data_IF_543103529117
#
_entry.id   IF_543103529117
#
_cell.length_a   1.000
_cell.length_b   1.000
_cell.length_c   1.000
_cell.angle_alpha   90.00
_cell.angle_beta   90.00
_cell.angle_gamma   90.00
#
_symmetry.space_group_name_H-M   'P 1'
#
loop_
_entity.id
_entity.type
_entity.pdbx_description
1 polymer ?
#
# COMPACT_ATOMS: atom_id res chain seq x y z
N UNK A 1 4.17 3.76 54.66
CA UNK A 1 5.32 5.65 55.10
C UNK A 1 6.12 5.41 53.54
N UNK A 2 6.46 6.56 53.25
CA UNK A 2 7.32 6.88 52.35
C UNK A 2 8.97 6.54 52.87
N UNK A 3 9.56 5.76 51.99
CA UNK A 3 10.96 5.48 52.09
C UNK A 3 11.99 6.20 53.18
N UNK A 4 11.86 7.33 53.11
CA UNK A 4 12.47 8.58 53.86
C UNK A 4 11.99 8.65 55.33
N UNK A 5 11.18 8.19 55.48
CA UNK A 5 10.01 8.87 56.84
C UNK A 5 10.53 7.18 57.80
N UNK A 6 10.39 5.80 57.03
CA UNK A 6 11.23 4.62 57.52
C UNK A 6 12.50 4.71 58.00
N UNK A 7 13.25 4.95 56.97
CA UNK A 7 14.73 6.00 57.18
C UNK A 7 15.31 6.67 58.69
N UNK A 8 14.82 7.50 58.47
CA UNK A 8 14.62 8.69 59.52
C UNK A 8 14.36 8.07 60.70
N UNK A 9 13.14 7.44 60.60
CA UNK A 9 12.90 6.96 62.30
C UNK A 9 13.48 5.73 62.68
N UNK A 10 13.96 5.00 61.82
CA UNK A 10 14.73 4.09 62.32
C UNK A 10 16.15 3.99 62.58
N UNK A 11 16.61 5.17 62.21
CA UNK A 11 17.36 5.78 62.65
C UNK A 11 17.63 6.18 64.06
N UNK A 12 16.68 7.30 64.17
CA UNK A 12 15.99 7.93 65.87
C UNK A 12 16.05 6.78 66.62
N UNK A 13 15.37 5.77 66.29
CA UNK A 13 14.63 4.34 67.22
C UNK A 13 16.36 3.27 67.52
N UNK A 14 17.20 3.28 66.59
CA UNK A 14 18.56 3.05 66.90
C UNK A 14 19.68 3.86 67.66
N UNK A 15 19.12 4.76 67.97
CA UNK A 15 19.64 5.79 68.79
C UNK A 15 19.65 5.99 69.88
N UNK A 16 18.31 5.87 70.48
CA UNK A 16 17.40 6.22 71.38
C UNK A 16 17.59 4.56 72.14
N UNK A 17 17.49 3.79 71.27
CA UNK A 17 17.60 2.48 71.66
C UNK A 17 18.94 1.99 72.51
N UNK A 18 19.89 2.31 71.41
CA UNK A 18 21.46 2.46 72.04
C UNK A 18 22.17 3.26 73.38
N UNK A 19 21.50 4.58 73.60
CA UNK A 19 21.56 4.86 74.87
C UNK A 19 20.62 4.28 75.84
N UNK A 20 19.54 4.24 75.78
CA UNK A 20 18.87 2.96 76.74
C UNK A 20 19.54 2.01 76.93
N UNK A 21 19.49 1.09 76.10
CA UNK A 21 20.47 -0.37 76.74
C UNK A 21 21.87 0.02 77.53
N UNK A 22 22.95 1.43 76.72
CA UNK A 22 23.69 1.42 77.88
C UNK A 22 23.51 2.00 78.96
N UNK A 23 22.48 2.95 79.03
CA UNK A 23 22.32 3.35 80.31
C UNK A 23 21.82 2.33 81.49
N UNK A 24 21.37 0.91 80.93
CA UNK A 24 20.33 -0.14 81.88
C UNK A 24 21.62 -1.05 81.94
N UNK A 25 22.91 -1.47 81.09
CA UNK A 25 23.90 -2.39 81.00
C UNK A 25 25.40 -1.80 80.61
N UNK A 26 25.81 -1.04 80.98
CA UNK A 26 27.23 -1.12 81.04
C UNK A 26 28.05 -1.91 80.76
N UNK A 27 28.04 -2.85 80.83
CA UNK A 27 28.80 -4.40 81.10
C UNK A 27 29.50 -3.99 79.57
N UNK A 28 30.69 -4.84 79.53
CA UNK A 28 31.15 -5.29 78.25
C UNK A 28 31.26 -6.80 78.00
N UNK A 29 30.89 -7.47 76.60
CA UNK A 29 31.21 -8.76 76.35
C UNK A 29 32.02 -8.44 75.37
N UNK A 30 32.60 -9.89 75.77
CA UNK A 30 33.61 -10.28 75.17
C UNK A 30 33.79 -11.85 73.66
N UNK A 31 33.86 -11.43 72.79
CA UNK A 31 33.36 -12.34 71.97
C UNK A 31 34.24 -12.69 71.52
N UNK A 32 34.85 -14.56 71.34
CA UNK A 32 36.07 -15.30 70.45
C UNK A 32 35.60 -15.57 69.51
N UNK A 33 36.07 -14.40 68.50
CA UNK A 33 35.58 -14.98 67.18
C UNK A 33 36.76 -16.44 66.48
N UNK A 34 35.48 -17.25 66.14
CA UNK A 34 35.98 -18.68 65.79
C UNK A 34 36.77 -18.20 65.08
N UNK A 35 38.19 -19.52 64.94
CA UNK A 35 39.00 -19.52 63.96
C UNK A 35 40.46 -18.25 64.10
N UNK A 36 40.34 -17.39 65.17
CA UNK A 36 41.24 -16.33 65.24
C UNK A 36 42.04 -15.87 67.05
N UNK A 37 43.00 -15.55 66.97
CA UNK A 37 43.42 -15.33 68.39
C UNK A 37 43.06 -13.77 69.21
N UNK A 38 41.94 -13.17 68.09
CA UNK A 38 41.73 -11.67 67.79
C UNK A 38 40.40 -12.01 69.07
N UNK A 39 40.25 -11.10 70.38
CA UNK A 39 39.01 -11.04 71.34
C UNK A 39 38.47 -9.83 70.95
N UNK A 40 37.25 -9.61 70.55
CA UNK A 40 36.79 -8.58 70.15
C UNK A 40 35.66 -8.30 71.46
N UNK A 41 35.93 -6.92 72.44
CA UNK A 41 35.26 -6.90 73.32
C UNK A 41 34.79 -5.56 73.25
N UNK A 42 33.42 -5.30 73.00
CA UNK A 42 32.27 -4.76 72.98
C UNK A 42 31.50 -4.21 73.72
N UNK A 43 30.52 -3.03 74.21
CA UNK A 43 30.04 -2.82 75.23
C UNK A 43 28.45 -3.47 74.51
N UNK A 44 27.85 -4.48 75.97
CA UNK A 44 26.75 -5.24 75.01
C UNK A 44 25.40 -4.32 74.00
N UNK A 45 25.57 -3.34 74.37
CA UNK A 45 24.69 -2.05 73.51
C UNK A 45 24.95 -2.28 71.97
N UNK A 46 26.33 -2.25 71.93
CA UNK A 46 26.52 -2.64 70.39
C UNK A 46 26.19 -3.72 69.62
N UNK A 47 26.43 -4.51 70.29
CA UNK A 47 26.05 -6.34 70.24
C UNK A 47 24.54 -5.97 69.53
N UNK A 48 23.77 -5.42 70.30
CA UNK A 48 22.13 -5.42 70.43
C UNK A 48 21.80 -4.29 69.18
N UNK A 49 22.52 -3.72 69.10
CA UNK A 49 22.13 -2.07 68.32
C UNK A 49 22.81 -2.92 66.83
N UNK A 50 24.09 -3.92 66.69
CA UNK A 50 24.25 -4.50 65.47
C UNK A 50 22.99 -5.44 65.15
N UNK A 51 22.39 -6.28 66.30
CA UNK A 51 21.53 -7.18 65.59
C UNK A 51 20.21 -6.32 65.10
N UNK A 52 19.96 -4.96 65.60
CA UNK A 52 18.63 -4.24 65.13
C UNK A 52 19.21 -3.71 63.81
N UNK A 53 20.22 -3.14 63.63
CA UNK A 53 20.87 -3.05 62.24
C UNK A 53 20.88 -3.55 60.72
N UNK A 54 21.13 -5.23 61.55
CA UNK A 54 20.92 -6.56 60.86
C UNK A 54 19.49 -6.42 60.32
N UNK A 55 18.57 -6.47 60.65
CA UNK A 55 16.79 -6.19 60.82
C UNK A 55 16.76 -5.42 60.14
N UNK A 56 17.59 -3.39 60.20
CA UNK A 56 16.94 -2.77 59.25
C UNK A 56 17.38 -2.97 57.43
N UNK A 57 18.62 -3.72 57.44
CA UNK A 57 19.13 -4.00 56.35
C UNK A 57 18.17 -4.86 55.83
N UNK A 58 17.44 -6.13 56.59
CA UNK A 58 16.85 -6.93 55.69
C UNK A 58 15.68 -6.22 55.48
N UNK A 59 15.04 -5.32 56.09
CA UNK A 59 13.51 -4.68 55.57
C UNK A 59 14.04 -3.42 54.76
N UNK A 60 14.81 -3.13 54.40
CA UNK A 60 15.65 -2.26 53.47
C UNK A 60 15.70 -3.35 51.67
N UNK A 61 16.29 -4.08 52.02
CA UNK A 61 16.00 -5.12 50.60
C UNK A 61 14.71 -5.62 50.60
N UNK A 62 13.76 -5.99 51.31
CA UNK A 62 12.29 -6.10 51.12
C UNK A 62 11.53 -5.10 50.45
N UNK A 63 12.16 -3.44 50.76
CA UNK A 63 11.29 -2.59 50.00
C UNK A 63 12.17 -2.62 48.79
N UNK A 64 13.10 -2.42 49.10
CA UNK A 64 13.97 -2.22 47.39
C UNK A 64 13.39 -3.70 46.26
N UNK A 65 12.67 -4.91 46.87
CA UNK A 65 12.44 -6.06 46.12
C UNK A 65 10.99 -5.68 45.59
N UNK A 66 10.25 -5.06 46.28
CA UNK A 66 8.69 -4.69 46.12
C UNK A 66 8.60 -3.75 45.05
N UNK A 67 9.94 -2.77 45.52
CA UNK A 67 9.87 -1.04 44.11
C UNK A 67 10.63 -1.83 42.89
N UNK A 68 11.08 -2.93 42.85
CA UNK A 68 11.81 -3.67 41.21
C UNK A 68 10.91 -4.16 41.33
N UNK A 69 10.43 -4.86 41.68
CA UNK A 69 8.85 -5.86 40.88
C UNK A 69 8.17 -4.96 40.65
N UNK A 70 7.51 -3.80 41.35
CA UNK A 70 6.49 -2.94 40.69
C UNK A 70 7.08 -2.41 39.69
N UNK A 71 8.24 -1.61 39.07
CA UNK A 71 8.84 -1.26 37.86
C UNK A 71 9.18 -2.20 37.14
N UNK A 72 9.24 -3.54 37.33
CA UNK A 72 9.23 -4.68 35.78
C UNK A 72 7.75 -4.93 35.91
N UNK A 73 6.93 -4.55 36.70
CA UNK A 73 5.06 -4.62 36.25
C UNK A 73 5.22 -3.66 35.97
N UNK A 74 5.67 -2.25 35.86
CA UNK A 74 5.11 -1.01 34.97
C UNK A 74 5.76 -1.30 33.16
N UNK A 75 6.94 -1.61 33.74
CA UNK A 75 7.90 -2.02 32.29
C UNK A 75 7.18 -2.88 30.98
N UNK A 76 6.60 -4.34 31.95
CA UNK A 76 5.99 -5.05 31.11
C UNK A 76 4.59 -4.88 30.63
N UNK A 77 3.72 -3.89 31.11
CA UNK A 77 2.42 -3.00 31.07
C UNK A 77 2.64 -2.21 30.02
N UNK A 78 3.95 -1.50 29.72
CA UNK A 78 3.88 -0.65 28.88
C UNK A 78 4.45 -1.10 27.53
N UNK A 79 4.87 -2.40 27.45
CA UNK A 79 5.86 -2.94 26.80
C UNK A 79 4.63 -4.04 25.96
N UNK A 80 3.35 -4.65 26.87
CA UNK A 80 2.62 -5.33 26.39
C UNK A 80 1.40 -4.09 25.45
N UNK A 81 0.98 -2.99 26.10
CA UNK A 81 0.49 -2.12 25.33
C UNK A 81 0.98 -1.31 23.70
N UNK A 82 2.27 -1.33 24.05
CA UNK A 82 2.84 -0.95 23.21
C UNK A 82 2.94 -1.78 21.91
N UNK A 83 3.16 -2.81 22.15
CA UNK A 83 2.38 -4.20 21.50
C UNK A 83 1.07 -4.23 20.62
N UNK A 84 0.14 -4.14 21.39
CA UNK A 84 -1.38 -3.83 20.89
C UNK A 84 -0.89 -2.84 20.11
N UNK A 85 -0.91 -1.86 20.44
CA UNK A 85 -1.19 -0.67 19.61
C UNK A 85 -0.34 -0.99 18.05
N UNK A 86 0.93 -1.29 18.09
CA UNK A 86 1.67 -2.29 17.20
C UNK A 86 0.61 -3.13 16.20
N UNK A 87 0.36 -4.04 17.14
CA UNK A 87 -1.03 -4.80 16.30
C UNK A 87 -2.23 -4.18 15.23
N UNK A 88 -2.43 -3.08 15.59
CA UNK A 88 -3.70 -2.31 15.78
C UNK A 88 -3.40 -1.87 14.51
N UNK A 89 -1.95 -0.72 14.36
CA UNK A 89 -1.55 -0.40 13.18
C UNK A 89 -1.14 -1.60 12.02
N UNK A 90 -0.64 -2.33 12.67
CA UNK A 90 -0.61 -3.59 11.44
C UNK A 90 -1.80 -4.39 10.83
N UNK A 91 -2.56 -4.58 11.76
CA UNK A 91 -4.11 -4.72 11.32
C UNK A 91 -4.90 -3.81 10.38
N UNK A 92 -4.53 -2.35 10.67
CA UNK A 92 -4.91 -1.20 9.87
C UNK A 92 -4.46 -1.09 8.80
N UNK A 93 -2.92 -1.77 8.71
CA UNK A 93 -2.62 -1.66 7.33
C UNK A 93 -2.81 -2.95 6.45
N UNK A 94 -3.43 -3.75 7.14
CA UNK A 94 -3.66 -4.86 6.27
C UNK A 94 -2.71 -6.27 5.81
N UNK A 95 -1.97 -6.00 7.29
CA UNK A 95 -0.52 -6.84 7.14
C UNK A 95 -1.17 -7.87 7.95
N UNK A 96 0.02 -9.25 7.56
CA UNK A 96 -0.56 -10.30 7.91
C UNK A 96 -0.35 -10.75 9.21
N UNK A 97 -1.03 -11.15 9.78
CA UNK A 97 -1.70 -10.95 11.41
C UNK A 97 -0.26 -11.95 12.02
N UNK A 98 0.56 -11.74 12.87
CA UNK A 98 1.86 -11.94 13.41
C UNK A 98 1.23 -12.50 15.02
N UNK A 99 1.66 -14.16 15.32
CA UNK A 99 1.20 -14.26 16.67
C UNK A 99 2.06 -13.30 17.81
N UNK A 100 1.47 -12.96 18.79
CA UNK A 100 2.21 -12.24 19.90
C UNK A 100 2.33 -12.62 21.12
N UNK A 101 3.62 -12.90 21.64
CA UNK A 101 3.78 -13.05 23.51
C UNK A 101 3.15 -12.11 23.80
N UNK A 102 2.29 -12.21 25.15
CA UNK A 102 2.00 -11.36 26.04
C UNK A 102 2.52 -11.80 27.24
N UNK A 103 3.05 -10.62 28.22
CA UNK A 103 3.18 -11.18 29.47
C UNK A 103 1.76 -10.94 30.34
N UNK A 104 1.23 -10.58 30.25
CA UNK A 104 -0.08 -10.23 30.56
C UNK A 104 -1.53 -10.87 30.12
N UNK A 105 -2.23 -12.13 30.74
CA UNK A 105 -2.97 -12.83 29.93
C UNK A 105 -4.23 -11.80 29.25
N UNK A 106 -4.52 -10.67 29.43
CA UNK A 106 -6.03 -10.48 29.42
C UNK A 106 -4.98 -9.08 28.23
N UNK A 107 -4.22 -8.98 28.05
CA UNK A 107 -3.49 -8.18 26.34
C UNK A 107 -3.30 -9.21 25.83
N UNK A 108 -3.17 -10.42 25.62
CA UNK A 108 -3.18 -12.00 24.80
C UNK A 108 -4.63 -12.16 24.67
N UNK A 109 -5.59 -12.02 25.22
CA UNK A 109 -6.55 -12.31 24.85
C UNK A 109 -7.81 -10.90 24.26
N UNK A 110 -7.26 -9.57 24.54
CA UNK A 110 -7.28 -8.76 23.64
C UNK A 110 -6.94 -8.86 22.02
N UNK A 111 -5.17 -8.89 21.97
CA UNK A 111 -5.36 -9.22 21.03
C UNK A 111 -5.72 -10.50 19.87
N UNK A 112 -6.11 -11.47 20.68
CA UNK A 112 -6.84 -12.73 19.89
C UNK A 112 -7.91 -12.13 19.47
N UNK A 113 -9.00 -11.40 20.19
CA UNK A 113 -9.73 -10.91 19.80
C UNK A 113 -9.86 -9.40 18.66
N UNK A 114 -9.03 -8.58 18.91
CA UNK A 114 -8.85 -8.17 17.17
C UNK A 114 -8.07 -8.67 16.31
N UNK A 115 -7.30 -9.89 16.18
CA UNK A 115 -7.47 -10.74 15.51
C UNK A 115 -8.63 -11.46 14.46
N UNK A 116 -9.74 -11.48 14.95
CA UNK A 116 -10.77 -11.82 14.37
C UNK A 116 -11.45 -10.41 13.62
N UNK A 117 -11.29 -9.48 13.51
CA UNK A 117 -11.63 -8.57 12.96
C UNK A 117 -10.79 -7.65 12.11
N UNK A 118 -11.43 -6.91 11.17
CA UNK A 118 -11.08 -6.52 10.26
C UNK A 118 -10.64 -4.95 10.51
N UNK A 119 -9.42 -4.70 10.94
CA UNK A 119 -9.67 -3.01 11.22
C UNK A 119 -9.22 -2.37 9.78
N UNK A 120 -10.38 -1.05 9.83
CA UNK A 120 -9.86 0.29 8.76
C UNK A 120 -9.76 1.33 9.51
N UNK A 121 -9.14 2.02 9.37
CA UNK A 121 -8.66 3.68 9.84
C UNK A 121 -9.98 4.52 9.26
N UNK A 122 -10.53 4.97 10.11
CA UNK A 122 -11.88 6.15 10.02
C UNK A 122 -11.23 7.54 10.24
N UNK A 123 -11.44 7.68 9.26
CA UNK A 123 -10.37 9.18 8.63
C UNK A 123 -11.34 10.32 9.37
N UNK A 124 -12.54 10.32 9.39
CA UNK A 124 -13.45 11.06 10.23
C UNK A 124 -13.28 11.44 11.59
N UNK A 125 -12.29 10.11 12.36
CA UNK A 125 -12.43 10.49 13.62
C UNK A 125 -11.53 11.38 14.33
N UNK A 126 -11.58 11.90 15.97
CA UNK A 126 -11.13 12.64 16.48
C UNK A 126 -9.64 11.85 16.89
N UNK A 127 -8.61 12.88 17.30
CA UNK A 127 -7.08 11.90 17.56
C UNK A 127 -7.17 11.52 19.05
N UNK A 128 -6.60 10.38 19.09
CA UNK A 128 -6.48 9.18 20.51
C UNK A 128 -5.57 9.59 21.59
N UNK A 129 -4.87 10.98 20.93
CA UNK A 129 -3.54 11.30 21.30
C UNK A 129 -2.81 10.85 21.78
N UNK A 130 -2.59 9.61 20.79
CA UNK A 130 -1.57 8.28 21.08
C UNK A 130 -0.89 8.59 19.71
N UNK A 131 0.07 9.25 19.91
CA UNK A 131 1.59 9.82 18.57
C UNK A 131 1.64 8.53 17.51
N UNK A 132 1.38 7.05 18.03
CA UNK A 132 2.09 6.01 16.84
C UNK A 132 0.26 5.72 16.48
N UNK A 133 -0.51 5.38 17.20
CA UNK A 133 -1.70 6.21 16.08
C UNK A 133 -2.49 7.23 15.64
N UNK A 134 -2.29 7.92 15.74
CA UNK A 134 -2.57 9.95 15.21
C UNK A 134 -1.39 9.84 13.66
N UNK A 135 0.03 9.16 13.84
CA UNK A 135 0.75 9.88 12.96
C UNK A 135 0.29 8.47 11.64
N UNK A 136 -0.14 7.73 11.88
CA UNK A 136 -0.68 6.58 10.68
C UNK A 136 -1.84 6.85 10.14
N UNK A 137 -2.76 8.11 10.82
CA UNK A 137 -4.19 8.58 10.41
C UNK A 137 -3.41 9.83 9.43
N UNK A 138 -2.40 10.32 10.46
CA UNK A 138 -1.97 11.67 9.43
C UNK A 138 -1.63 11.27 7.83
N UNK A 139 -0.53 9.86 7.85
CA UNK A 139 -0.05 9.24 6.45
C UNK A 139 -0.87 8.86 5.73
N UNK A 140 -2.43 8.09 6.27
CA UNK A 140 -3.37 7.90 5.75
C UNK A 140 -4.06 9.17 4.82
N UNK A 141 -4.01 10.07 5.05
CA UNK A 141 -5.23 11.15 4.98
C UNK A 141 -3.91 11.72 4.04
N UNK A 142 -2.72 12.09 4.24
CA UNK A 142 -2.01 12.36 3.12
C UNK A 142 -2.13 11.64 1.95
N UNK A 143 -2.04 10.47 1.93
CA UNK A 143 -1.94 9.41 0.54
C UNK A 143 -3.69 9.57 0.04
N UNK A 144 -4.51 9.48 0.98
CA UNK A 144 -5.36 9.40 0.19
C UNK A 144 -5.72 10.95 -0.38
N UNK A 145 -5.39 11.83 -0.10
CA UNK A 145 -5.46 13.02 -0.66
C UNK A 145 -4.91 13.77 -1.70
N UNK A 146 -3.84 12.67 -2.56
CA UNK A 146 -2.78 12.40 -3.23
C UNK A 146 -1.50 13.17 -2.97
N UNK A 147 -1.21 13.31 -1.55
CA UNK A 147 0.23 13.60 -1.36
C UNK A 147 1.09 11.86 -1.76
N UNK A 148 2.32 12.22 -1.60
CA UNK A 148 3.33 10.91 -1.74
C UNK A 148 4.37 11.02 -0.75
N UNK A 149 3.91 10.23 0.08
CA UNK A 149 4.60 9.66 1.07
C UNK A 149 5.55 8.46 1.27
N UNK A 150 6.41 8.68 2.19
CA UNK A 150 7.01 7.53 2.34
C UNK A 150 6.63 6.26 3.36
N UNK A 151 6.38 5.47 2.81
CA UNK A 151 5.53 4.21 3.46
C UNK A 151 6.77 3.11 3.54
N UNK A 152 7.70 3.41 3.31
CA UNK A 152 8.86 2.18 3.60
C UNK A 152 8.99 1.92 5.16
N UNK A 153 8.84 2.68 5.99
CA UNK A 153 8.77 2.55 7.87
C UNK A 153 8.07 1.43 8.02
N UNK A 154 6.77 1.33 7.04
CA UNK A 154 5.65 0.18 7.65
C UNK A 154 5.98 -1.31 6.87
N UNK A 155 6.94 -1.40 5.98
CA UNK A 155 7.45 -2.53 5.55
C UNK A 155 6.50 -3.16 4.64
N UNK A 156 5.26 -2.03 3.89
CA UNK A 156 4.31 -3.12 2.97
C UNK A 156 4.67 -4.04 1.45
N UNK A 157 3.97 -4.26 1.66
CA UNK A 157 4.07 -5.96 0.38
C UNK A 157 3.41 -5.00 -0.48
N UNK A 158 4.00 -5.32 -1.55
CA UNK A 158 3.93 -4.51 -3.28
C UNK A 158 2.68 -4.48 -3.78
N UNK A 159 1.41 -5.57 -3.26
CA UNK A 159 -0.03 -5.66 -3.62
C UNK A 159 -0.69 -5.14 -2.35
N UNK A 160 -0.25 -4.35 -1.36
CA UNK A 160 -0.95 -3.49 -0.37
C UNK A 160 -1.46 -2.61 -1.15
N UNK A 161 -2.82 -2.30 -0.67
CA UNK A 161 -3.55 -1.56 -1.41
C UNK A 161 -3.59 0.11 -0.84
N UNK A 162 -2.95 0.08 0.23
CA UNK A 162 -2.12 1.40 0.50
C UNK A 162 -0.88 1.82 -0.32
N UNK A 163 -0.03 0.79 -0.34
CA UNK A 163 1.24 1.33 -0.96
C UNK A 163 0.55 1.14 -2.47
N UNK A 164 -0.10 0.36 -2.95
CA UNK A 164 -0.26 0.71 -4.67
C UNK A 164 -1.04 2.04 -4.74
N UNK A 165 -2.15 2.54 -3.62
CA UNK A 165 -2.20 4.09 -3.86
C UNK A 165 -1.22 5.09 -4.00
N UNK A 166 0.18 5.11 -2.59
CA UNK A 166 0.42 5.76 -2.64
C UNK A 166 1.89 5.64 -4.10
N UNK A 167 1.80 4.63 -4.97
CA UNK A 167 2.52 4.56 -6.18
C UNK A 167 1.32 5.44 -7.01
N UNK A 168 0.57 5.16 -7.15
CA UNK A 168 -0.95 5.81 -8.28
C UNK A 168 -0.04 7.77 -8.19
N UNK A 169 -0.77 7.48 -6.66
CA UNK A 169 -0.66 9.22 -6.67
C UNK A 169 1.52 9.89 -7.08
N UNK A 170 2.37 8.97 -6.97
CA UNK A 170 4.16 8.93 -7.31
C UNK A 170 3.83 9.35 -8.29
N UNK A 171 2.73 8.41 -9.65
CA UNK A 171 2.99 8.47 -10.98
C UNK A 171 2.26 9.41 -11.69
N UNK A 172 1.28 10.32 -10.59
CA UNK A 172 0.58 11.31 -10.76
C UNK A 172 1.15 12.47 -10.55
N UNK A 173 1.83 12.70 -9.45
CA UNK A 173 2.68 13.57 -9.75
C UNK A 173 3.85 13.92 -10.42
N UNK A 174 4.58 12.89 -11.16
CA UNK A 174 5.34 12.85 -12.28
C UNK A 174 5.45 11.14 -13.20
N UNK A 175 4.74 11.30 -14.51
CA UNK A 175 4.84 10.07 -15.25
C UNK A 175 5.60 9.62 -15.24
N UNK A 176 6.82 10.10 -15.24
CA UNK A 176 8.11 9.35 -15.78
C UNK A 176 8.74 8.48 -14.38
N UNK A 177 7.52 8.05 -13.52
CA UNK A 177 8.23 7.32 -12.42
C UNK A 177 7.28 5.85 -12.28
N UNK A 178 6.87 5.95 -13.50
CA UNK A 178 5.50 5.03 -14.52
C UNK A 178 6.68 3.72 -14.94
N UNK A 179 7.78 3.78 -15.78
CA UNK A 179 8.69 3.24 -16.43
C UNK A 179 9.36 2.00 -15.05
N UNK A 180 9.28 2.61 -13.72
CA UNK A 180 9.89 1.95 -13.35
C UNK A 180 9.22 0.92 -12.44
N UNK A 181 8.21 0.88 -12.75
CA UNK A 181 6.81 -0.32 -12.23
C UNK A 181 6.83 -1.06 -12.89
N UNK A 182 6.82 -0.68 -14.71
CA UNK A 182 6.04 -1.45 -15.81
C UNK A 182 7.44 -3.09 -15.81
N UNK A 183 8.44 -2.72 -15.01
CA UNK A 183 9.25 -3.57 -15.45
C UNK A 183 9.11 -5.27 -13.75
N UNK A 184 8.64 -4.28 -13.41
CA UNK A 184 8.21 -5.35 -12.04
C UNK A 184 7.60 -6.13 -11.81
N UNK A 185 7.34 -7.07 -11.33
CA UNK A 185 6.08 -8.09 -10.48
C UNK A 185 5.48 -6.93 -9.49
N UNK A 186 4.20 -6.28 -10.36
CA UNK A 186 3.40 -5.42 -9.43
C UNK A 186 2.12 -6.14 -10.07
N UNK A 187 0.96 -5.63 -9.85
CA UNK A 187 -0.61 -5.72 -9.90
C UNK A 187 -1.01 -5.33 -11.21
N UNK A 188 -1.27 -5.99 -12.14
CA UNK A 188 -1.97 -5.55 -13.69
C UNK A 188 -2.18 -4.29 -13.31
N UNK A 189 -3.64 -3.72 -12.69
CA UNK A 189 -3.93 -2.66 -12.40
C UNK A 189 -3.14 -1.41 -11.74
N UNK A 190 -1.85 -1.48 -11.40
CA UNK A 190 -1.31 -0.38 -11.25
C UNK A 190 0.04 -0.20 -12.41
N UNK A 191 -0.16 -1.42 -13.26
CA UNK A 191 0.91 -1.39 -14.47
C UNK A 191 -0.30 -0.54 -15.59
N UNK A 192 -1.49 -0.75 -15.55
CA UNK A 192 -2.47 -0.01 -16.64
C UNK A 192 -2.53 1.45 -16.23
N UNK A 193 -2.66 1.60 -15.18
CA UNK A 193 -2.87 2.81 -14.37
C UNK A 193 -1.67 3.55 -15.05
N UNK A 194 -0.35 3.26 -15.05
CA UNK A 194 0.87 3.17 -15.00
C UNK A 194 1.54 3.82 -16.59
N UNK A 195 0.73 3.02 -17.71
CA UNK A 195 1.10 3.02 -19.02
C UNK A 195 -0.41 4.27 -19.38
N UNK A 196 -1.47 4.40 -18.71
CA UNK A 196 -2.33 5.24 -18.73
C UNK A 196 -2.04 6.70 -18.32
N UNK A 197 -1.31 6.98 -17.30
CA UNK A 197 -0.91 8.25 -17.03
C UNK A 197 0.61 8.53 -18.22
N UNK A 198 1.35 7.43 -18.55
CA UNK A 198 3.00 7.54 -19.59
C UNK A 198 1.84 8.37 -21.07
N UNK A 199 1.04 7.34 -21.53
CA UNK A 199 0.26 7.55 -22.70
C UNK A 199 -0.09 9.27 -22.71
N UNK A 200 -0.74 9.21 -21.43
CA UNK A 200 -1.55 10.95 -21.85
C UNK A 200 -0.29 12.19 -21.40
N UNK A 201 0.12 12.00 -20.71
CA UNK A 201 1.61 13.28 -20.63
C UNK A 201 2.70 12.93 -21.09
N UNK A 202 3.12 11.94 -22.04
CA UNK A 202 4.47 11.36 -22.32
C UNK A 202 4.68 12.66 -23.08
N UNK A 203 6.00 12.66 -23.31
CA UNK A 203 7.11 13.17 -24.59
C UNK A 203 6.81 12.33 -25.52
N UNK A 204 7.45 12.34 -27.10
CA UNK A 204 7.90 11.51 -28.12
C UNK A 204 8.81 10.35 -27.58
N UNK A 205 9.79 10.64 -27.44
CA UNK A 205 10.76 9.60 -27.05
C UNK A 205 10.52 8.88 -25.60
N UNK A 206 9.68 9.44 -24.40
CA UNK A 206 9.62 8.34 -23.34
C UNK A 206 8.04 7.91 -24.28
N UNK A 207 7.22 8.08 -25.41
CA UNK A 207 6.28 7.11 -25.89
C UNK A 207 7.20 6.03 -26.50
N UNK A 208 8.21 6.43 -27.36
CA UNK A 208 8.90 5.37 -28.04
C UNK A 208 9.58 4.26 -27.04
N UNK A 209 10.14 4.40 -25.49
CA UNK A 209 10.43 4.08 -25.08
C UNK A 209 9.25 3.18 -24.47
N UNK A 210 8.26 3.38 -24.31
CA UNK A 210 6.57 2.60 -23.74
C UNK A 210 6.63 1.65 -24.92
N UNK A 211 6.25 1.71 -26.12
CA UNK A 211 5.95 1.31 -27.17
C UNK A 211 6.89 0.19 -27.22
N UNK A 212 7.70 0.03 -26.91
CA UNK A 212 9.18 -1.09 -26.63
C UNK A 212 8.50 -2.36 -25.77
N UNK A 213 8.21 -1.96 -25.05
CA UNK A 213 7.53 -2.67 -23.60
C UNK A 213 6.15 -2.74 -23.68
N UNK A 214 4.97 -2.54 -24.65
CA UNK A 214 3.56 -2.57 -24.86
C UNK A 214 3.21 -4.40 -24.72
N UNK A 215 4.54 -5.11 -26.13
CA UNK A 215 4.30 -6.49 -25.65
C UNK A 215 4.05 -7.36 -24.58
N UNK A 216 4.76 -6.96 -23.28
CA UNK A 216 4.70 -7.44 -22.22
C UNK A 216 3.62 -7.29 -21.08
N UNK A 217 2.73 -5.92 -21.78
CA UNK A 217 1.31 -5.43 -20.79
C UNK A 217 0.14 -5.78 -21.76
N UNK A 218 -0.72 -6.45 -20.73
CA UNK A 218 -2.07 -6.44 -20.73
C UNK A 218 -2.90 -5.17 -20.72
N UNK A 219 -3.23 -5.22 -22.30
CA UNK A 219 -3.53 -3.87 -22.30
C UNK A 219 -5.29 -4.12 -22.00
N UNK A 220 -6.36 -2.56 -21.78
CA UNK A 220 -7.46 -2.74 -21.90
C UNK A 220 -8.08 -2.14 -22.60
N UNK A 221 -9.69 -2.20 -23.01
CA UNK A 221 -9.86 -1.03 -23.83
C UNK A 221 -9.89 0.68 -23.41
N UNK A 222 -9.83 1.09 -22.49
CA UNK A 222 -9.30 2.52 -22.23
C UNK A 222 -7.66 2.74 -22.93
N UNK A 223 -7.09 1.73 -22.27
CA UNK A 223 -5.35 2.28 -22.52
C UNK A 223 -5.04 1.53 -24.32
N UNK A 224 -6.08 1.00 -25.17
CA UNK A 224 -6.00 0.80 -26.40
C UNK A 224 -6.02 2.46 -26.94
N UNK A 225 -7.46 2.98 -26.75
CA UNK A 225 -8.07 4.18 -27.25
C UNK A 225 -7.65 4.84 -27.24
N UNK A 226 -6.41 5.33 -25.43
CA UNK A 226 -5.43 6.69 -25.85
C UNK A 226 -4.09 6.19 -26.24
N UNK A 227 -3.84 5.13 -26.54
CA UNK A 227 -2.84 4.39 -27.67
C UNK A 227 -3.06 4.60 -29.05
N UNK A 228 -4.67 4.67 -29.23
CA UNK A 228 -5.20 5.45 -30.81
C UNK A 228 -4.60 6.78 -30.68
N UNK A 229 -4.92 7.78 -29.80
CA UNK A 229 -4.78 9.34 -29.68
C UNK A 229 -3.47 9.58 -29.62
N UNK A 230 -2.08 8.78 -28.86
CA UNK A 230 -1.32 8.75 -29.22
C UNK A 230 -0.79 8.64 -31.20
N UNK A 231 -1.42 7.26 -31.44
CA UNK A 231 -0.92 7.20 -32.95
C UNK A 231 -1.34 8.48 -33.95
N UNK A 232 -2.35 9.21 -33.33
CA UNK A 232 -3.15 10.18 -34.09
C UNK A 232 -2.43 11.34 -34.10
N UNK A 233 -1.87 11.52 -32.71
CA UNK A 233 -1.33 12.79 -32.68
C UNK A 233 0.32 12.81 -32.82
N UNK A 234 1.01 11.88 -33.25
CA UNK A 234 2.65 11.47 -33.33
C UNK A 234 2.35 10.04 -34.54
N UNK A 235 1.53 10.75 -35.18
CA UNK A 235 2.51 9.48 -36.73
C UNK A 235 3.37 9.15 -37.48
N UNK A 236 3.62 8.10 -36.95
CA UNK A 236 4.66 7.14 -37.36
C UNK A 236 5.34 6.94 -35.39
N UNK A 237 4.81 7.00 -34.47
CA UNK A 237 5.71 6.51 -33.26
C UNK A 237 5.28 5.20 -32.87
N UNK A 238 3.92 4.76 -33.51
CA UNK A 238 3.46 3.06 -33.08
C UNK A 238 3.75 2.52 -34.65
N UNK A 239 3.45 1.54 -35.33
CA UNK A 239 3.19 0.79 -36.28
C UNK A 239 1.87 -0.06 -36.11
N UNK A 240 1.43 0.26 -37.22
CA UNK A 240 -0.51 -0.17 -37.29
C UNK A 240 -0.52 -1.68 -37.53
N UNK A 241 0.64 -2.57 -37.51
CA UNK A 241 0.53 -3.65 -37.41
C UNK A 241 0.37 -3.89 -35.70
N UNK A 242 1.28 -3.32 -34.95
CA UNK A 242 1.37 -3.77 -33.35
C UNK A 242 0.09 -2.79 -32.74
N UNK A 243 -0.27 -1.65 -33.85
CA UNK A 243 -1.53 -0.81 -32.89
C UNK A 243 -2.58 -2.17 -33.10
N UNK A 244 -2.99 -2.77 -34.25
CA UNK A 244 -4.07 -3.68 -34.38
C UNK A 244 -3.84 -4.90 -33.54
N UNK A 245 -2.45 -5.63 -33.44
CA UNK A 245 -2.65 -6.57 -32.41
C UNK A 245 -2.69 -5.65 -30.62
N UNK A 246 -2.86 -4.93 -30.71
CA UNK A 246 -3.14 -4.15 -29.45
C UNK A 246 -4.76 -4.20 -29.56
N UNK A 247 -5.51 -3.82 -30.75
CA UNK A 247 -6.69 -3.83 -30.45
C UNK A 247 -7.55 -5.19 -29.99
N UNK A 248 -7.23 -6.10 -30.90
CA UNK A 248 -7.37 -7.45 -31.04
C UNK A 248 -7.18 -8.06 -29.46
N UNK A 249 -5.86 -8.01 -29.07
CA UNK A 249 -5.55 -8.35 -27.31
C UNK A 249 -6.69 -7.96 -26.39
N UNK A 250 -6.97 -6.74 -26.80
CA UNK A 250 -7.56 -5.70 -25.19
C UNK A 250 -9.37 -6.12 -25.84
N UNK A 251 -9.58 -7.04 -27.27
CA UNK A 251 -11.16 -7.69 -27.44
C UNK A 251 -11.66 -6.85 -28.01
N UNK A 252 -11.38 -5.97 -28.63
CA UNK A 252 -12.69 -4.19 -29.18
C UNK A 252 -13.35 -5.19 -30.14
N UNK A 253 -14.89 -4.86 -30.17
CA UNK A 253 -15.96 -5.30 -30.48
C UNK A 253 -16.31 -4.35 -31.65
N UNK A 254 -16.56 -4.69 -33.28
CA UNK A 254 -17.08 -3.98 -34.06
C UNK A 254 -17.40 -2.83 -33.89
N UNK A 255 -18.21 -2.37 -32.59
CA UNK A 255 -18.42 -0.93 -33.03
C UNK A 255 -17.13 -0.13 -32.17
N UNK A 256 -16.70 -0.64 -31.17
CA UNK A 256 -15.38 0.34 -30.92
C UNK A 256 -14.60 0.75 -31.95
N UNK A 257 -13.89 -0.26 -33.33
CA UNK A 257 -13.47 0.11 -34.30
C UNK A 257 -14.17 0.74 -35.08
N UNK A 258 -15.51 0.78 -34.79
CA UNK A 258 -16.06 1.92 -36.26
C UNK A 258 -16.20 3.02 -34.93
N UNK A 259 -16.06 3.79 -34.07
CA UNK A 259 -15.61 4.72 -33.63
C UNK A 259 -14.27 4.92 -33.44
N UNK A 260 -13.29 3.74 -33.59
CA UNK A 260 -11.85 4.44 -33.78
C UNK A 260 -11.88 5.09 -35.55
N UNK A 261 -12.63 4.44 -36.74
CA UNK A 261 -12.56 4.87 -37.66
C UNK A 261 -13.25 6.01 -37.81
N UNK A 262 -14.46 6.90 -37.11
CA UNK A 262 -14.86 8.09 -36.48
C UNK A 262 -14.08 9.24 -36.15
N UNK A 263 -12.90 8.40 -34.75
CA UNK A 263 -12.18 9.35 -34.73
C UNK A 263 -10.99 9.63 -35.37
N UNK A 264 -10.54 8.93 -36.25
CA UNK A 264 -9.60 9.21 -37.00
C UNK A 264 -9.73 10.06 -38.45
N UNK A 265 -10.92 10.02 -38.49
CA UNK A 265 -11.62 10.69 -39.94
C UNK A 265 -11.10 12.44 -40.09
N UNK A 266 -10.39 12.34 -41.04
CA UNK A 266 -9.85 13.99 -41.09
C UNK A 266 -8.20 14.15 -40.28
N UNK A 267 -7.76 12.77 -39.33
CA UNK A 267 -6.91 13.56 -38.80
C UNK A 267 -5.61 12.58 -39.60
N UNK A 268 -5.94 11.15 -40.17
CA UNK A 268 -5.49 10.43 -40.99
C UNK A 268 -5.55 10.88 -42.25
N UNK A 269 -4.76 11.06 -43.93
CA UNK A 269 -4.69 11.11 -44.88
C UNK A 269 -4.78 9.64 -45.28
N UNK A 270 -6.01 10.03 -46.40
CA UNK A 270 -7.00 8.91 -46.95
C UNK A 270 -6.36 7.39 -47.24
N UNK A 271 -5.00 7.51 -47.87
CA UNK A 271 -4.48 6.03 -48.05
C UNK A 271 -3.51 5.51 -47.05
N UNK A 272 -2.90 6.31 -45.46
CA UNK A 272 -2.88 5.81 -44.28
C UNK A 272 -4.33 5.19 -43.92
N UNK A 273 -5.26 5.91 -43.60
CA UNK A 273 -6.59 5.42 -43.19
C UNK A 273 -6.85 4.20 -43.39
N UNK A 274 -7.36 4.31 -45.18
CA UNK A 274 -7.27 2.41 -45.59
C UNK A 274 -6.59 1.78 -45.10
N UNK A 275 -4.89 1.97 -45.20
CA UNK A 275 -3.82 0.87 -44.82
C UNK A 275 -3.99 0.31 -43.41
N UNK A 276 -4.31 1.24 -42.17
CA UNK A 276 -4.70 1.18 -41.36
C UNK A 276 -5.91 0.48 -40.68
N UNK A 277 -7.09 0.40 -41.51
CA UNK A 277 -8.47 -0.07 -41.15
C UNK A 277 -8.01 -1.64 -41.88
N UNK A 278 -7.56 -1.83 -42.90
CA UNK A 278 -6.85 -2.59 -43.57
C UNK A 278 -6.35 -3.68 -42.69
N UNK A 279 -5.42 -3.00 -42.42
CA UNK A 279 -4.62 -3.78 -41.46
C UNK A 279 -4.75 -4.76 -39.64
N UNK A 280 -6.37 -3.81 -39.48
CA UNK A 280 -7.44 -4.31 -38.41
C UNK A 280 -8.48 -5.52 -39.07
N UNK A 281 -8.58 -4.90 -40.06
CA UNK A 281 -9.58 -6.04 -40.82
C UNK A 281 -9.22 -7.72 -40.71
N UNK A 282 -7.89 -7.28 -41.31
CA UNK A 282 -7.08 -8.86 -41.84
C UNK A 282 -6.78 -9.19 -40.54
N UNK A 283 -6.68 -8.70 -39.27
CA UNK A 283 -6.10 -9.34 -38.26
C UNK A 283 -7.31 -9.68 -37.46
N UNK A 284 -8.43 -8.91 -37.18
CA UNK A 284 -9.75 -9.13 -36.48
C UNK A 284 -11.05 -8.96 -37.35
N UNK A 285 -11.86 -9.71 -37.49
CA UNK A 285 -13.04 -9.74 -37.81
C UNK A 285 -14.00 -8.90 -37.25
N UNK A 286 -14.14 -8.52 -36.16
CA UNK A 286 -14.70 -7.24 -35.64
C UNK A 286 -14.28 -6.16 -36.14
N UNK A 287 -13.39 -5.96 -36.82
CA UNK A 287 -12.74 -4.76 -37.50
C UNK A 287 -13.49 -4.39 -39.03
N UNK A 288 -13.63 -5.47 -39.58
CA UNK A 288 -14.48 -5.64 -41.12
C UNK A 288 -15.74 -4.14 -41.43
N UNK A 289 -16.21 -4.50 -40.54
CA UNK A 289 -17.11 -3.17 -40.57
C UNK A 289 -16.95 -1.96 -40.73
N UNK A 290 -15.73 -1.35 -39.74
CA UNK A 290 -15.06 -0.51 -39.53
C UNK A 290 -14.38 -0.17 -41.03
N UNK A 291 -13.25 -0.77 -41.50
CA UNK A 291 -12.70 -0.66 -43.23
C UNK A 291 -13.69 -0.30 -44.32
N UNK A 292 -14.96 -0.94 -43.65
CA UNK A 292 -16.02 -0.87 -45.28
C UNK A 292 -16.63 0.59 -44.67
N UNK A 293 -16.77 1.01 -43.57
CA UNK A 293 -16.92 2.52 -43.29
C UNK A 293 -15.89 3.58 -43.69
N UNK A 294 -14.53 3.37 -43.36
CA UNK A 294 -13.68 4.28 -44.39
C UNK A 294 -13.95 4.73 -45.74
N UNK A 295 -13.89 2.83 -46.21
CA UNK A 295 -13.88 2.88 -47.95
C UNK A 295 -15.02 3.52 -48.46
N UNK A 296 -16.39 3.71 -47.56
CA UNK A 296 -17.41 4.08 -48.28
C UNK A 296 -17.13 5.86 -48.01
N UNK A 297 -16.82 6.40 -47.08
CA UNK A 297 -16.65 7.76 -46.75
C UNK A 297 -15.44 8.22 -47.55
N UNK A 298 -14.46 7.54 -48.32
CA UNK A 298 -13.56 8.30 -49.13
C UNK A 298 -14.42 7.60 -50.66
N UNK A 299 -15.46 7.39 -51.10
CA UNK A 299 -16.20 7.12 -51.74
C UNK A 299 -15.49 5.82 -52.72
N UNK A 300 -14.12 5.09 -51.99
CA UNK A 300 -14.37 3.76 -52.83
C UNK A 300 -14.76 2.42 -53.02
N UNK A 301 -15.85 2.96 -53.95
CA UNK A 301 -17.06 1.71 -54.15
C UNK A 301 -16.35 0.61 -54.38
N UNK A 302 -15.52 0.39 -55.33
CA UNK A 302 -14.85 -0.47 -56.33
C UNK A 302 -14.18 -1.60 -55.12
N UNK A 303 -13.22 -0.67 -54.57
CA UNK A 303 -12.73 -1.60 -53.50
C UNK A 303 -13.31 -2.27 -52.49
N UNK A 304 -14.52 -1.53 -52.29
CA UNK A 304 -15.61 -1.88 -50.99
C UNK A 304 -15.92 -3.28 -51.70
N UNK A 305 -16.86 -2.90 -52.94
CA UNK A 305 -17.54 -4.11 -53.72
C UNK A 305 -16.26 -5.29 -53.88
N UNK A 306 -14.81 -5.28 -54.00
CA UNK A 306 -13.90 -5.96 -53.91
C UNK A 306 -13.76 -6.74 -52.68
N UNK A 307 -13.61 -6.46 -51.99
CA UNK A 307 -13.66 -6.70 -50.28
C UNK A 307 -14.87 -7.54 -49.61
N UNK A 308 -15.81 -6.94 -50.54
CA UNK A 308 -17.08 -7.94 -49.87
C UNK A 308 -17.29 -9.33 -50.90
N UNK A 309 -16.45 -9.28 -52.24
CA UNK A 309 -16.85 -10.66 -52.82
C UNK A 309 -15.61 -11.53 -52.12
N UNK A 310 -14.77 -11.09 -51.38
CA UNK A 310 -14.18 -12.26 -50.63
C UNK A 310 -15.10 -12.67 -49.17
N UNK A 311 -15.91 -12.01 -48.92
CA UNK A 311 -16.62 -13.05 -47.98
C UNK A 311 -17.88 -13.42 -47.80
N UNK A 312 -18.71 -14.63 -47.39
CA UNK A 312 -19.72 -15.72 -47.49
C UNK A 312 -20.90 -14.51 -48.15
N UNK A 313 -21.75 -15.06 -48.80
CA UNK A 313 -23.15 -14.40 -49.38
C UNK A 313 -24.26 -14.56 -48.36
N UNK A 314 -24.65 -13.17 -47.54
CA UNK A 314 -25.29 -13.33 -46.94
C UNK A 314 -24.64 -12.94 -45.64
N UNK A 315 -23.21 -12.78 -45.47
CA UNK A 315 -22.55 -11.90 -44.17
C UNK A 315 -22.62 -10.64 -44.79
N UNK A 316 -23.01 -9.57 -43.63
CA UNK A 316 -22.68 -7.96 -43.92
C UNK A 316 -24.28 -7.48 -44.75
N UNK A 317 -24.93 -7.82 -44.69
CA UNK A 317 -26.51 -7.91 -45.10
C UNK A 317 -26.87 -6.11 -45.32
N UNK A 318 -25.98 -5.24 -44.19
CA UNK A 318 -26.00 -4.25 -44.32
C UNK A 318 -25.03 -3.02 -45.54
N UNK A 319 -24.29 -3.90 -45.83
CA UNK A 319 -23.25 -3.33 -46.96
C UNK A 319 -24.27 -3.95 -47.92
N UNK A 320 -24.48 -4.86 -48.33
CA UNK A 320 -25.57 -5.26 -49.57
C UNK A 320 -26.50 -3.85 -49.33
N UNK A 321 -27.33 -3.64 -48.92
CA UNK A 321 -28.52 -2.86 -48.68
C UNK A 321 -27.64 -1.07 -48.97
N UNK A 322 -26.50 -0.92 -48.76
CA UNK A 322 -25.52 0.23 -48.90
C UNK A 322 -25.72 0.54 -50.28
N UNK A 323 -24.93 -0.72 -50.81
CA UNK A 323 -24.45 -0.33 -52.28
C UNK A 323 -25.53 -0.52 -53.29
N UNK A 324 -26.45 -1.50 -52.69
CA UNK A 324 -28.03 -1.08 -53.56
C UNK A 324 -28.26 -0.38 -53.43
N UNK A 325 -28.57 1.01 -52.41
CA UNK A 325 -29.45 2.41 -52.53
C UNK A 325 -28.48 3.11 -53.39
N UNK A 326 -26.56 3.19 -53.09
CA UNK A 326 -25.79 3.91 -54.12
C UNK A 326 -25.87 3.75 -55.44
N UNK A 327 -25.96 2.33 -56.29
CA UNK A 327 -26.42 2.27 -57.58
C UNK A 327 -27.76 2.38 -57.77
N UNK A 328 -28.64 2.85 -57.06
CA UNK A 328 -29.98 3.14 -57.31
C UNK A 328 -30.30 5.24 -57.46
N UNK A 329 -28.65 5.72 -57.44
CA UNK A 329 -28.58 6.89 -57.11
C UNK A 329 -28.92 7.62 -56.15
N UNK A 330 -29.02 6.62 -54.93
CA UNK A 330 -29.65 7.64 -53.62
C UNK A 330 -28.21 7.72 -52.43
N UNK A 331 -28.06 9.03 -52.01
CA UNK A 331 -26.95 9.59 -51.66
C UNK A 331 -27.38 8.78 -50.28
N UNK A 332 -27.25 8.12 -49.18
CA UNK A 332 -27.18 8.11 -47.56
C UNK A 332 -25.76 7.89 -47.05
N UNK A 333 -26.02 8.98 -45.96
CA UNK A 333 -24.75 8.50 -44.91
C UNK A 333 -24.21 6.92 -44.05
N UNK A 334 -23.52 6.69 -44.82
CA UNK A 334 -22.99 5.17 -43.94
C UNK A 334 -23.25 5.04 -42.92
N UNK A 335 -23.26 5.78 -41.95
CA UNK A 335 -23.66 5.93 -40.38
C UNK A 335 -24.93 5.34 -39.70
N UNK A 336 -26.01 5.94 -41.09
CA UNK A 336 -27.18 5.13 -40.95
C UNK A 336 -27.47 3.61 -40.19
N UNK A 337 -26.51 2.72 -41.13
CA UNK A 337 -26.63 1.40 -41.14
C UNK A 337 -25.52 1.03 -40.38
N UNK A 338 -25.02 1.44 -39.62
CA UNK A 338 -23.54 0.99 -38.66
C UNK A 338 -24.11 1.50 -37.49
N UNK A 339 -24.99 2.16 -36.82
CA UNK A 339 -25.57 2.51 -35.68
C UNK A 339 -26.78 1.85 -34.77
N UNK A 340 -27.41 0.76 -35.64
CA UNK A 340 -28.06 -0.17 -35.32
C UNK A 340 -27.90 -1.75 -34.45
#
# INVERSE_FOLDING_TARGET
MKLKYYVIFSFVFMFIMGLYVYSLESSTYTYDLPFSTTQLTLPVAVWILGIVLVFFIMTLIFFASAWAKEMLEDYHRKNDYDKLLTQINEQALNQPIKDRVYKRKAFGDLSKILQRFYLKPRLDSMESFNRKIDSLFETYKDVMSGKVVDLKKYHLSKDNKFNLQNLKNKIKANYKNGFSLLDKEYPDELKSYATLEILKNGDSKDLDKLVAQLPNLTLDKALVQELLQVYLKYQNTIETKHLSESFKSAGCGAFEYIQYAKESKGILNPDEWIRFFEECADNDENAEMAFFYVLFELEMIDKAKERHKSHAKGEYTAIDAYLDLKASGKNYPFDIFVLS
#
